data_IF_696782416436
#
_entry.id   IF_696782416436
#
_cell.length_a   1.000
_cell.length_b   1.000
_cell.length_c   1.000
_cell.angle_alpha   90.00
_cell.angle_beta   90.00
_cell.angle_gamma   90.00
#
_symmetry.space_group_name_H-M   'P 1'
#
loop_
_entity.id
_entity.type
_entity.pdbx_description
1 polymer ?
#
# COMPACT_ATOMS: atom_id res chain seq x y z
N UNK A 1 10.62 -12.16 -4.56
CA UNK A 1 11.21 -11.48 -5.86
C UNK A 1 9.95 -10.71 -6.60
N UNK A 2 10.82 -9.13 -6.99
CA UNK A 2 10.00 -8.80 -8.31
C UNK A 2 9.92 -9.17 -9.50
N UNK A 3 9.18 -8.98 -10.10
CA UNK A 3 9.07 -9.93 -11.53
C UNK A 3 8.35 -8.50 -12.47
N UNK A 4 9.41 -8.19 -13.33
CA UNK A 4 8.86 -7.51 -14.33
C UNK A 4 7.53 -7.72 -14.54
N UNK A 5 6.91 -6.65 -15.24
CA UNK A 5 5.05 -6.65 -16.05
C UNK A 5 5.11 -7.50 -16.81
N UNK A 6 6.26 -6.79 -17.68
CA UNK A 6 6.29 -8.05 -19.52
C UNK A 6 6.45 -8.83 -19.32
N UNK A 7 7.45 -9.41 -18.41
CA UNK A 7 7.48 -11.15 -18.24
C UNK A 7 6.21 -12.01 -17.83
N UNK A 8 5.76 -11.45 -16.80
CA UNK A 8 4.17 -11.85 -16.51
C UNK A 8 3.09 -11.56 -17.32
N UNK A 9 2.90 -10.39 -17.99
CA UNK A 9 1.68 -10.06 -18.65
C UNK A 9 0.99 -11.28 -19.43
N UNK A 10 2.11 -12.03 -20.17
CA UNK A 10 1.68 -13.10 -20.77
C UNK A 10 1.31 -14.21 -20.60
N UNK A 11 0.94 -14.51 -19.04
CA UNK A 11 1.27 -15.84 -18.47
C UNK A 11 -0.62 -16.39 -18.36
N UNK A 12 -0.57 -17.23 -18.38
CA UNK A 12 -2.51 -18.03 -18.17
C UNK A 12 -2.65 -17.88 -17.05
N UNK A 13 -3.43 -17.31 -16.53
CA UNK A 13 -4.17 -16.80 -15.00
C UNK A 13 -5.40 -17.74 -15.28
N UNK A 14 -5.85 -18.16 -14.54
CA UNK A 14 -7.27 -18.67 -14.04
C UNK A 14 -8.43 -18.08 -14.26
N UNK A 15 -8.01 -16.78 -13.60
CA UNK A 15 -9.07 -15.50 -13.47
C UNK A 15 -8.32 -14.46 -14.17
N UNK A 16 -8.94 -13.19 -14.81
CA UNK A 16 -8.47 -12.20 -15.66
C UNK A 16 -8.22 -11.08 -14.51
N UNK A 17 -7.09 -11.06 -14.60
CA UNK A 17 -6.12 -9.83 -14.04
C UNK A 17 -6.19 -8.41 -14.67
N UNK A 18 -6.08 -7.54 -13.56
CA UNK A 18 -6.05 -5.96 -13.97
C UNK A 18 -5.35 -5.48 -13.37
N UNK A 19 -4.21 -4.59 -13.98
CA UNK A 19 -2.90 -4.24 -13.74
C UNK A 19 -2.73 -2.38 -13.92
N UNK A 20 -2.78 -1.95 -12.76
CA UNK A 20 -3.19 -0.19 -12.83
C UNK A 20 -1.38 0.40 -12.29
N UNK A 21 -1.19 1.40 -12.47
CA UNK A 21 0.01 1.73 -11.95
C UNK A 21 0.04 2.65 -10.78
N UNK A 22 1.02 2.58 -9.80
CA UNK A 22 0.98 2.88 -8.91
C UNK A 22 0.97 4.52 -8.69
N UNK A 23 -0.19 4.79 -7.94
CA UNK A 23 -0.46 6.47 -7.70
C UNK A 23 -0.02 6.65 -6.30
N UNK A 24 1.53 7.12 -6.11
CA UNK A 24 2.06 7.76 -4.58
C UNK A 24 1.17 8.66 -4.13
N UNK A 25 0.38 10.00 -4.87
CA UNK A 25 -0.25 10.75 -4.27
C UNK A 25 -1.26 10.52 -3.16
N UNK A 26 -2.21 9.60 -4.39
CA UNK A 26 -3.17 8.88 -3.67
C UNK A 26 -2.78 8.08 -2.50
N UNK A 27 -1.91 7.15 -2.47
CA UNK A 27 -1.40 6.36 -1.43
C UNK A 27 -1.07 7.12 0.32
N UNK A 28 0.16 8.23 -0.13
CA UNK A 28 0.12 9.30 0.81
C UNK A 28 -1.07 10.16 1.06
N UNK A 29 -2.48 10.77 0.37
CA UNK A 29 -3.01 11.55 1.13
C UNK A 29 -4.06 9.85 1.96
N UNK A 30 -3.75 8.64 1.45
CA UNK A 30 -5.00 7.79 2.37
C UNK A 30 -4.41 7.48 3.03
N UNK A 31 -3.11 7.29 3.77
CA UNK A 31 -1.94 7.04 4.67
C UNK A 31 -2.38 8.64 5.81
N UNK A 32 -2.28 9.61 5.42
CA UNK A 32 -2.35 10.82 6.14
C UNK A 32 -3.65 10.58 6.91
N UNK A 33 -4.70 10.19 6.12
CA UNK A 33 -6.17 10.11 7.09
C UNK A 33 -6.17 8.82 7.91
N UNK A 34 -5.17 7.74 8.20
CA UNK A 34 -4.84 6.73 8.57
C UNK A 34 -4.24 7.19 10.27
N UNK A 35 -3.16 8.17 9.99
CA UNK A 35 -2.35 8.25 10.80
C UNK A 35 -3.16 9.48 11.64
N UNK A 36 -4.17 10.53 11.40
CA UNK A 36 -4.96 11.53 12.09
C UNK A 36 -6.06 10.35 12.92
N UNK A 37 -6.56 9.09 12.20
CA UNK A 37 -7.52 8.18 13.06
C UNK A 37 -6.75 7.51 14.36
N UNK A 38 -5.21 6.56 14.12
CA UNK A 38 -4.89 6.11 14.96
C UNK A 38 -4.24 7.00 16.02
N UNK A 39 -3.80 8.14 15.29
CA UNK A 39 -3.30 9.18 16.86
C UNK A 39 -4.63 9.36 17.86
N UNK A 40 -5.91 9.32 17.42
CA UNK A 40 -7.17 9.49 18.31
C UNK A 40 -7.03 8.38 19.29
N UNK A 41 -6.77 7.07 18.89
CA UNK A 41 -7.04 5.89 19.02
C UNK A 41 -5.44 4.99 19.89
N UNK A 42 -4.73 5.52 19.81
CA UNK A 42 -3.50 4.80 20.60
C UNK A 42 -2.68 6.17 20.96
N UNK A 43 -1.67 5.63 22.15
CA UNK A 43 -1.32 6.88 23.17
C UNK A 43 0.42 7.57 22.31
N UNK A 44 0.79 6.57 21.46
CA UNK A 44 1.92 6.51 20.70
C UNK A 44 2.22 5.30 19.65
N UNK A 45 2.00 6.17 18.47
CA UNK A 45 1.87 5.60 17.02
C UNK A 45 3.63 6.10 16.08
N UNK A 46 4.12 4.98 15.80
CA UNK A 46 5.39 5.75 14.80
C UNK A 46 4.84 4.70 13.47
N UNK A 47 5.48 5.09 12.43
CA UNK A 47 5.11 5.21 11.15
C UNK A 47 5.91 4.81 10.56
N UNK A 48 5.91 2.88 10.01
CA UNK A 48 7.52 2.05 9.63
C UNK A 48 7.61 2.24 8.06
N UNK A 49 6.37 2.21 7.19
CA UNK A 49 6.15 1.91 6.04
C UNK A 49 5.14 2.97 5.83
N UNK A 50 4.93 3.04 4.18
CA UNK A 50 3.08 4.29 3.68
C UNK A 50 2.54 3.30 3.48
N UNK A 51 2.32 1.76 4.10
CA UNK A 51 1.33 1.06 4.88
C UNK A 51 1.21 -0.03 6.06
N UNK A 52 2.69 0.18 6.86
CA UNK A 52 2.91 -0.32 8.28
C UNK A 52 3.04 1.05 9.52
N UNK A 53 2.65 0.71 10.21
CA UNK A 53 2.56 1.52 11.62
C UNK A 53 2.48 0.44 12.82
N UNK A 54 3.74 0.77 14.04
CA UNK A 54 3.72 -0.04 15.45
C UNK A 54 3.46 0.61 16.43
N UNK A 55 2.08 0.44 17.32
CA UNK A 55 2.26 0.90 18.85
C UNK A 55 3.59 1.03 19.15
N UNK A 56 3.90 2.07 19.73
CA UNK A 56 5.41 2.15 20.61
C UNK A 56 4.84 1.56 22.45
#
# INVERSE_FOLDING_TARGET
METPWFQIKNERYPEKIYAFSSNYELYASMLARVMNSLEELAPRVEQYSIDEMSSI
#
